data_IF_112279522205
#
_entry.id   IF_112279522205
#
_cell.length_a   1.000
_cell.length_b   1.000
_cell.length_c   1.000
_cell.angle_alpha   90.00
_cell.angle_beta   90.00
_cell.angle_gamma   90.00
#
_symmetry.space_group_name_H-M   'P 1'
#
loop_
_entity.id
_entity.type
_entity.pdbx_description
1 polymer ?
#
# COMPACT_ATOMS: atom_id res chain seq x y z
N UNK A 1 12.10 35.30 -6.49
CA UNK A 1 11.46 34.02 -5.63
C UNK A 1 11.96 33.57 -7.33
N UNK A 2 12.95 32.45 -7.31
CA UNK A 2 13.04 31.23 -8.05
C UNK A 2 11.77 30.67 -8.16
N UNK A 3 11.12 29.59 -9.25
CA UNK A 3 10.06 29.21 -9.23
C UNK A 3 9.99 28.15 -8.40
N UNK A 4 11.47 27.40 -7.65
CA UNK A 4 11.39 25.96 -6.84
C UNK A 4 11.63 26.88 -5.44
N UNK A 5 11.68 28.36 -5.05
CA UNK A 5 11.02 28.27 -3.95
C UNK A 5 9.77 29.49 -3.87
N UNK A 6 9.48 29.41 -4.56
CA UNK A 6 8.07 29.63 -4.72
C UNK A 6 7.07 28.22 -4.34
N UNK A 7 7.35 27.33 -5.40
CA UNK A 7 6.67 25.91 -5.26
C UNK A 7 7.06 25.82 -3.55
N UNK A 8 8.36 25.56 -3.20
CA UNK A 8 8.71 24.95 -1.45
C UNK A 8 7.70 25.88 -0.66
N UNK A 9 7.73 27.21 -0.74
CA UNK A 9 6.57 27.81 0.24
C UNK A 9 5.53 27.39 -0.03
N UNK A 10 4.72 27.94 -1.30
CA UNK A 10 3.32 27.24 -1.25
C UNK A 10 3.01 26.17 -0.61
N UNK A 11 4.12 24.79 -0.75
CA UNK A 11 4.24 23.34 -0.11
C UNK A 11 4.04 23.67 1.48
N UNK A 12 4.90 24.03 1.62
CA UNK A 12 5.10 24.24 3.52
C UNK A 12 3.66 24.88 3.80
N UNK A 13 3.23 26.07 3.17
CA UNK A 13 1.70 26.75 3.51
C UNK A 13 0.64 25.93 3.27
N UNK A 14 -0.02 25.37 2.66
CA UNK A 14 -0.80 24.28 2.49
C UNK A 14 -0.45 22.87 3.11
N UNK A 15 0.56 22.87 3.46
CA UNK A 15 0.31 21.63 4.23
C UNK A 15 0.84 22.15 5.76
N UNK A 16 0.63 23.09 6.34
CA UNK A 16 0.59 23.22 7.77
C UNK A 16 -0.09 23.16 8.45
N UNK A 17 -0.28 22.35 9.13
CA UNK A 17 -1.12 21.58 10.76
C UNK A 17 -2.14 22.54 10.91
N UNK A 18 -2.33 23.49 11.63
CA UNK A 18 -2.68 24.92 11.72
C UNK A 18 -3.25 25.62 10.78
N UNK A 19 -3.31 25.74 9.38
CA UNK A 19 -3.36 26.21 8.41
C UNK A 19 -2.66 27.15 8.30
N UNK A 20 -3.36 27.66 6.55
CA UNK A 20 -2.47 28.45 6.04
C UNK A 20 -2.11 30.06 7.12
N UNK A 21 -3.07 30.47 7.73
CA UNK A 21 -2.95 31.74 8.19
C UNK A 21 -1.49 31.51 9.77
N UNK A 22 -1.81 30.37 10.33
CA UNK A 22 -1.08 30.10 11.10
C UNK A 22 0.39 29.83 10.82
N UNK A 23 0.57 29.41 9.72
CA UNK A 23 1.94 29.23 8.96
C UNK A 23 2.44 30.56 8.70
N UNK A 24 2.09 31.22 7.84
CA UNK A 24 2.53 32.74 7.72
C UNK A 24 2.83 33.01 9.31
N UNK A 25 2.15 33.64 10.47
CA UNK A 25 2.57 34.04 11.40
C UNK A 25 4.13 33.21 11.97
N UNK A 26 4.01 31.75 12.14
CA UNK A 26 5.01 30.93 12.64
C UNK A 26 6.01 31.18 11.51
N UNK A 27 6.19 31.29 9.94
CA UNK A 27 7.15 32.06 9.18
C UNK A 27 7.97 33.38 9.63
N UNK A 28 7.22 34.10 10.05
CA UNK A 28 7.33 35.81 10.21
C UNK A 28 8.20 35.23 11.64
N UNK A 29 7.39 35.25 12.63
CA UNK A 29 8.19 34.75 13.75
C UNK A 29 9.56 34.34 14.18
N UNK A 30 9.72 33.15 13.22
CA UNK A 30 10.77 32.13 12.97
C UNK A 30 12.20 33.11 12.23
N UNK A 31 11.08 34.08 11.11
CA UNK A 31 12.78 35.11 10.34
C UNK A 31 13.90 35.78 11.73
N UNK A 32 14.90 35.99 11.13
CA UNK A 32 15.84 36.34 12.17
C UNK A 32 15.80 38.05 12.08
N UNK A 33 15.05 38.50 11.29
CA UNK A 33 14.73 40.04 11.06
C UNK A 33 13.77 40.47 11.64
N UNK A 34 12.99 39.43 11.98
CA UNK A 34 11.01 40.00 13.05
C UNK A 34 10.15 40.78 12.14
N UNK A 35 10.41 40.78 11.17
CA UNK A 35 9.67 41.91 10.02
C UNK A 35 8.03 41.19 10.07
N UNK A 36 7.08 41.28 10.61
CA UNK A 36 5.92 41.09 11.05
C UNK A 36 4.96 41.52 9.18
N UNK A 37 4.38 40.86 9.30
CA UNK A 37 3.87 40.42 7.46
C UNK A 37 4.54 40.13 6.38
N UNK A 38 5.88 39.74 6.19
CA UNK A 38 6.50 39.40 5.67
C UNK A 38 6.38 38.21 4.89
N UNK A 39 5.74 37.05 5.38
CA UNK A 39 5.18 35.71 5.00
C UNK A 39 3.89 35.95 3.84
N UNK A 40 3.43 37.20 4.63
CA UNK A 40 2.06 37.84 4.17
C UNK A 40 1.66 38.05 3.04
N UNK A 41 2.88 39.62 3.21
CA UNK A 41 3.02 40.27 1.29
C UNK A 41 3.77 39.25 0.53
N UNK A 42 4.78 38.53 0.68
CA UNK A 42 5.05 37.55 -0.06
C UNK A 42 3.65 36.36 -0.98
N UNK A 43 3.14 35.82 -0.01
CA UNK A 43 1.53 35.55 -0.13
C UNK A 43 0.60 36.04 -1.09
N UNK A 44 0.90 37.58 -0.86
CA UNK A 44 0.01 38.53 -1.44
C UNK A 44 0.65 38.84 -2.86
N UNK A 45 1.50 38.67 -3.08
CA UNK A 45 2.78 38.77 -4.37
C UNK A 45 2.51 37.73 -5.58
N UNK A 46 2.11 36.25 -4.85
CA UNK A 46 1.88 35.06 -5.36
C UNK A 46 0.80 35.18 -5.59
N UNK A 47 -0.52 35.62 -4.86
CA UNK A 47 -2.21 34.91 -5.45
C UNK A 47 -2.86 36.16 -4.57
N UNK A 48 -3.62 36.65 -6.30
CA UNK A 48 -4.37 37.95 -6.31
C UNK A 48 -5.66 37.60 -4.95
N UNK A 49 -5.70 38.88 -4.26
CA UNK A 49 -6.93 39.37 -3.04
C UNK A 49 -8.30 39.68 -3.91
N UNK A 50 -8.89 39.72 -3.56
CA UNK A 50 -10.32 40.31 -4.06
C UNK A 50 -11.19 41.44 -2.61
N UNK A 51 -12.02 41.78 -3.16
CA UNK A 51 -13.21 42.36 -2.17
C UNK A 51 -13.65 41.10 -0.96
N UNK A 52 -13.80 39.72 -1.49
CA UNK A 52 -14.57 39.03 -0.59
C UNK A 52 -13.22 37.85 -0.06
N UNK A 53 -12.03 37.93 -0.34
CA UNK A 53 -11.30 36.69 -0.34
C UNK A 53 -10.12 37.50 -0.19
N UNK A 54 -9.29 37.36 0.77
CA UNK A 54 -7.48 37.61 0.90
C UNK A 54 -7.37 36.33 0.52
N UNK A 55 -5.68 36.73 -0.20
CA UNK A 55 -4.52 35.19 -0.31
C UNK A 55 -4.38 34.67 0.24
N UNK A 56 -4.64 34.35 1.59
CA UNK A 56 -5.07 33.69 2.92
C UNK A 56 -5.57 32.79 2.92
N UNK A 57 -6.90 33.39 2.80
CA UNK A 57 -8.35 32.73 2.55
C UNK A 57 -8.16 32.12 1.24
N UNK A 58 -7.41 32.22 0.30
CA UNK A 58 -7.61 31.37 -0.89
C UNK A 58 -6.81 30.40 -1.03
N UNK A 59 -5.47 30.64 -0.31
CA UNK A 59 -4.78 29.48 0.02
C UNK A 59 -5.55 28.33 0.75
N UNK A 60 -6.16 28.71 1.94
CA UNK A 60 -6.68 28.01 3.01
C UNK A 60 -7.67 27.24 2.31
N UNK A 61 -8.15 27.81 1.31
CA UNK A 61 -9.34 27.04 0.43
C UNK A 61 -8.88 25.59 -0.34
N UNK A 62 -7.48 26.09 -1.09
CA UNK A 62 -6.76 24.84 -1.33
C UNK A 62 -6.54 23.78 -0.96
N UNK A 63 -5.61 24.65 0.51
CA UNK A 63 -5.32 23.61 1.78
C UNK A 63 -6.24 22.43 2.16
N UNK A 64 -7.29 23.22 2.07
CA UNK A 64 -8.61 22.26 2.76
C UNK A 64 -8.74 21.37 1.52
N UNK A 65 -9.30 21.43 0.21
CA UNK A 65 -9.64 20.66 -0.77
C UNK A 65 -8.43 20.18 -1.46
N UNK A 66 -6.88 20.13 -0.85
CA UNK A 66 -5.68 19.07 -0.95
C UNK A 66 -5.82 17.94 0.04
N UNK A 67 -6.12 18.51 1.56
CA UNK A 67 -6.42 17.31 2.41
C UNK A 67 -7.52 16.28 2.08
N UNK A 68 -8.42 16.90 1.56
CA UNK A 68 -9.53 16.40 1.60
C UNK A 68 -9.66 15.64 0.24
N UNK A 69 -8.90 16.02 -0.39
CA UNK A 69 -9.24 14.81 -2.01
C UNK A 69 -7.41 14.06 -1.36
N UNK A 70 -6.85 13.61 -0.99
CA UNK A 70 -6.28 12.82 -0.11
C UNK A 70 -6.91 12.43 0.80
N UNK A 71 -7.58 12.61 1.67
CA UNK A 71 -8.68 11.82 2.65
C UNK A 71 -9.34 10.94 1.95
N UNK A 72 -10.31 11.41 0.58
CA UNK A 72 -10.96 10.83 0.19
C UNK A 72 -10.16 9.70 -0.45
N UNK A 73 -8.79 9.88 -0.79
CA UNK A 73 -8.32 8.55 -2.00
C UNK A 73 -7.53 7.49 -0.31
N UNK A 74 -7.27 8.28 0.34
CA UNK A 74 -7.18 6.95 1.51
C UNK A 74 -8.54 6.14 2.13
N UNK A 75 -9.41 6.97 2.10
CA UNK A 75 -10.40 6.19 2.51
C UNK A 75 -11.01 4.65 2.02
N UNK A 76 -11.12 5.33 0.45
CA UNK A 76 -11.24 4.18 -0.92
C UNK A 76 -10.28 3.31 -0.99
N UNK A 77 -8.99 3.54 -0.55
CA UNK A 77 -7.52 2.69 -0.62
C UNK A 77 -7.65 1.94 0.59
N UNK A 78 -8.77 2.17 1.88
CA UNK A 78 -8.19 1.59 3.15
C UNK A 78 -9.44 1.28 3.89
N UNK A 79 -10.76 0.41 3.10
CA UNK A 79 -12.24 0.54 3.00
C UNK A 79 -12.28 -0.42 4.67
N UNK A 80 -11.34 -1.48 4.48
CA UNK A 80 -11.35 -2.35 5.83
C UNK A 80 -11.02 -1.68 7.52
N UNK A 81 -9.87 -1.12 6.80
CA UNK A 81 -9.33 0.33 8.36
C UNK A 81 -10.23 1.02 8.67
N UNK A 82 -11.04 1.66 7.47
CA UNK A 82 -12.06 2.72 8.07
C UNK A 82 -12.95 1.93 9.10
N UNK A 83 -13.77 0.81 8.42
CA UNK A 83 -14.39 -0.20 8.82
C UNK A 83 -13.93 -0.65 10.24
N UNK A 84 -12.35 -0.51 10.61
CA UNK A 84 -12.20 -1.33 11.66
C UNK A 84 -12.25 0.28 13.03
N UNK A 85 -11.70 1.24 12.35
CA UNK A 85 -11.17 2.25 12.92
C UNK A 85 -12.05 3.48 13.48
N UNK A 86 -13.41 3.44 12.78
CA UNK A 86 -14.37 4.30 12.42
C UNK A 86 -13.76 5.55 11.58
N UNK A 87 -14.76 6.04 11.33
CA UNK A 87 -14.54 7.41 10.22
C UNK A 87 -14.09 8.21 11.17
N UNK A 88 -14.59 9.23 12.53
CA UNK A 88 -13.46 9.75 13.30
C UNK A 88 -12.00 9.37 13.12
N UNK A 89 -11.48 7.79 14.08
CA UNK A 89 -10.29 7.75 14.02
C UNK A 89 -9.64 6.98 12.75
N UNK A 90 -10.20 7.53 11.76
CA UNK A 90 -9.59 7.46 10.28
C UNK A 90 -9.38 8.70 9.82
N UNK A 91 -9.55 9.48 9.83
CA UNK A 91 -9.61 10.97 9.87
C UNK A 91 -8.64 11.67 10.96
N UNK A 92 -8.61 11.07 12.12
CA UNK A 92 -7.50 11.41 13.02
C UNK A 92 -5.83 10.57 12.51
N UNK A 93 -6.09 9.47 12.13
CA UNK A 93 -4.89 8.64 11.46
C UNK A 93 -4.74 9.24 10.50
N UNK A 94 -5.50 9.67 9.68
CA UNK A 94 -5.13 10.67 8.26
C UNK A 94 -4.46 11.65 8.43
N UNK A 95 -4.92 12.81 9.76
CA UNK A 95 -4.30 13.88 10.05
C UNK A 95 -2.75 13.94 10.43
N UNK A 96 -2.54 12.84 11.27
CA UNK A 96 -1.86 12.36 12.12
C UNK A 96 -0.34 12.15 11.08
N UNK A 97 -1.04 11.21 10.15
CA UNK A 97 -0.39 10.44 9.08
C UNK A 97 0.39 11.57 7.98
N UNK A 98 -0.32 12.66 7.67
CA UNK A 98 0.00 13.58 6.56
C UNK A 98 1.05 14.52 7.24
N UNK A 99 0.93 14.68 8.50
CA UNK A 99 1.98 15.68 9.25
C UNK A 99 3.34 15.24 9.44
N UNK A 100 3.21 13.63 9.29
CA UNK A 100 4.89 13.15 9.47
C UNK A 100 5.29 12.53 8.52
N UNK A 101 4.48 12.19 7.41
CA UNK A 101 4.64 11.53 6.00
C UNK A 101 3.98 12.36 5.16
N UNK A 102 4.11 13.79 4.81
CA UNK A 102 3.78 14.71 3.37
C UNK A 102 4.10 13.77 1.98
N UNK A 103 2.88 14.20 1.20
CA UNK A 103 3.24 13.04 -0.02
C UNK A 103 3.97 14.79 -0.51
N UNK A 104 5.02 13.53 -1.31
CA UNK A 104 6.05 13.92 -1.88
C UNK A 104 6.23 13.54 -3.41
N UNK A 105 5.11 13.27 -3.79
CA UNK A 105 4.40 12.93 -4.75
C UNK A 105 3.28 13.54 -5.80
N UNK A 106 3.59 14.11 -6.67
CA UNK A 106 2.39 14.92 -7.45
C UNK A 106 1.06 14.04 -7.83
N UNK A 107 1.61 12.72 -8.01
CA UNK A 107 0.62 11.56 -7.92
C UNK A 107 -0.21 10.96 -6.60
N UNK A 108 -1.63 11.10 -6.31
CA UNK A 108 -2.39 10.69 -5.42
C UNK A 108 -1.88 9.03 -4.88
N UNK A 109 -2.01 8.29 -5.94
CA UNK A 109 -1.77 7.22 -5.63
C UNK A 109 -0.74 6.29 -4.87
N UNK A 110 0.60 7.03 -4.60
CA UNK A 110 1.57 7.20 -3.80
C UNK A 110 1.04 7.76 -2.32
N UNK A 111 -0.04 8.40 -2.01
CA UNK A 111 -0.57 8.84 -0.88
C UNK A 111 -0.45 8.28 0.50
N UNK A 112 -0.88 6.84 0.46
CA UNK A 112 -1.62 5.87 1.46
C UNK A 112 0.52 5.18 1.46
N UNK A 113 1.32 4.95 0.66
CA UNK A 113 2.54 4.31 0.64
C UNK A 113 2.87 3.78 1.56
N UNK A 114 3.09 4.49 2.82
CA UNK A 114 3.85 4.28 3.76
C UNK A 114 2.91 4.66 5.42
N UNK A 115 1.71 4.30 5.31
CA UNK A 115 0.52 4.61 5.95
C UNK A 115 0.67 3.06 7.01
N UNK A 116 0.52 2.16 6.18
CA UNK A 116 0.91 0.43 6.91
C UNK A 116 2.25 0.77 7.94
N UNK A 117 3.66 1.01 7.61
CA UNK A 117 4.05 1.34 8.57
C UNK A 117 4.01 1.93 9.63
N UNK A 118 3.02 3.19 9.52
CA UNK A 118 2.98 4.83 10.31
C UNK A 118 2.35 4.05 11.15
N UNK A 119 0.91 3.37 11.00
CA UNK A 119 0.10 2.58 12.00
C UNK A 119 1.49 1.72 12.86
N UNK A 120 1.96 0.57 12.10
CA UNK A 120 2.23 -0.50 12.87
C UNK A 120 3.38 0.38 13.96
N UNK A 121 4.22 1.52 13.83
CA UNK A 121 5.57 1.53 14.20
C UNK A 121 5.70 3.17 15.35
N UNK A 122 4.79 4.18 14.24
CA UNK A 122 4.90 5.73 14.98
C UNK A 122 3.91 5.61 15.99
N UNK A 123 5.03 6.48 17.14
CA UNK A 123 4.15 6.84 18.30
C UNK A 123 3.09 7.47 18.33
N UNK A 124 3.04 8.03 17.63
CA UNK A 124 1.04 8.70 17.41
C UNK A 124 0.03 7.83 17.20
N UNK A 125 0.57 6.73 16.88
CA UNK A 125 -0.61 5.69 16.81
C UNK A 125 -0.18 4.49 18.36
N UNK A 126 0.26 4.88 19.15
CA UNK A 126 0.31 4.03 19.83
C UNK A 126 -1.00 3.67 21.10
N UNK A 127 -1.79 4.38 21.08
CA UNK A 127 -2.94 4.16 21.14
C UNK A 127 -3.94 3.00 20.58
N UNK A 128 -4.18 3.68 18.97
CA UNK A 128 -4.66 2.84 18.30
C UNK A 128 -4.39 1.70 18.41
N UNK A 129 -2.77 1.04 18.15
CA UNK A 129 -2.25 -0.01 18.20
C UNK A 129 -3.04 -0.81 19.04
N UNK A 130 -2.67 -0.04 20.82
CA UNK A 130 -3.36 -0.62 21.53
C UNK A 130 -4.58 -1.19 21.45
N UNK A 131 -5.64 -0.87 21.18
CA UNK A 131 -6.92 -0.56 20.93
C UNK A 131 -7.28 -1.98 19.69
N UNK A 132 -6.35 -1.07 18.31
CA UNK A 132 -6.30 -2.60 17.45
C UNK A 132 -5.29 -2.67 16.50
N UNK A 133 -4.46 -4.03 17.18
CA UNK A 133 -2.94 -4.46 17.15
C UNK A 133 -2.77 -4.98 15.56
N UNK A 134 -4.01 -4.86 15.06
CA UNK A 134 -3.90 -5.70 13.55
C UNK A 134 -4.42 -4.80 12.41
N UNK A 135 -4.49 -3.67 12.60
CA UNK A 135 -4.63 -2.26 11.96
C UNK A 135 -3.34 -2.15 10.84
N UNK A 136 -2.44 -2.85 11.53
CA UNK A 136 -1.10 -2.31 10.47
C UNK A 136 -1.03 -3.16 9.40
N UNK A 137 -1.60 -4.55 9.72
CA UNK A 137 -1.17 -5.67 9.10
C UNK A 137 -2.64 -5.56 7.57
N UNK A 138 -3.49 -5.35 8.72
CA UNK A 138 -4.65 -4.68 7.39
C UNK A 138 -4.37 -3.81 6.48
N UNK A 139 -4.03 -2.81 7.14
CA UNK A 139 -3.00 -1.63 6.04
C UNK A 139 -2.54 -2.25 4.78
N UNK A 140 -1.48 -3.05 5.68
CA UNK A 140 -0.05 -3.48 4.90
C UNK A 140 -1.12 -4.39 3.56
N UNK A 141 -1.86 -5.54 3.82
CA UNK A 141 -2.99 -6.27 3.08
C UNK A 141 -3.52 -4.94 2.13
N UNK A 142 -4.26 -4.39 2.48
CA UNK A 142 -4.87 -3.15 1.69
C UNK A 142 -3.92 -2.54 0.63
N UNK A 143 -2.93 -1.98 1.06
CA UNK A 143 -2.01 -1.68 0.26
C UNK A 143 -1.75 -2.66 -0.78
N UNK A 144 -1.18 -3.64 -0.65
CA UNK A 144 -1.17 -5.00 -1.15
C UNK A 144 -1.29 -4.99 -2.27
N UNK A 145 -2.96 -4.94 -2.27
CA UNK A 145 -3.76 -4.78 -3.10
C UNK A 145 -3.39 -4.17 -4.20
N UNK A 146 -3.96 -3.00 -3.79
CA UNK A 146 -3.24 -1.56 -4.67
C UNK A 146 -2.03 -1.80 -5.50
N UNK A 147 -1.21 -2.38 -4.86
CA UNK A 147 -0.19 -2.36 -5.67
C UNK A 147 0.30 -3.17 -7.09
N UNK A 148 -0.66 -4.16 -6.71
CA UNK A 148 -0.65 -5.39 -7.95
C UNK A 148 -2.19 -5.07 -8.55
N UNK A 149 -2.60 -4.56 -8.04
CA UNK A 149 -3.77 -3.90 -9.02
C UNK A 149 -3.00 -2.99 -10.27
N UNK A 150 -2.08 -1.98 -10.11
CA UNK A 150 -0.88 -1.00 -10.46
C UNK A 150 -0.23 -1.53 -10.88
N UNK A 151 0.50 -2.72 -10.62
CA UNK A 151 1.43 -3.48 -11.39
C UNK A 151 1.93 -3.30 -13.01
N UNK A 152 3.03 -3.41 -13.06
CA UNK A 152 2.62 -3.10 -14.98
C UNK A 152 2.40 -5.21 -15.48
N UNK A 153 2.05 -5.07 -16.45
CA UNK A 153 1.32 -6.15 -16.97
C UNK A 153 2.48 -7.25 -17.88
N UNK A 154 2.35 -8.08 -17.50
CA UNK A 154 3.55 -9.49 -18.50
C UNK A 154 3.13 -10.32 -19.41
N UNK A 155 3.84 -11.08 -20.09
CA UNK A 155 3.30 -12.42 -20.16
C UNK A 155 3.44 -13.56 -19.22
N UNK A 156 2.02 -13.71 -19.38
CA UNK A 156 1.87 -14.80 -18.54
C UNK A 156 1.61 -16.70 -19.14
N UNK A 157 2.74 -17.41 -18.45
CA UNK A 157 2.90 -18.80 -18.62
C UNK A 157 1.27 -19.20 -18.58
N UNK A 158 0.76 -19.70 -19.90
CA UNK A 158 -0.28 -20.15 -19.88
C UNK A 158 -0.45 -21.58 -20.14
N UNK A 159 -1.52 -22.35 -20.07
CA UNK A 159 -1.20 -23.66 -19.71
C UNK A 159 -1.60 -24.37 -20.99
N UNK A 160 -1.60 -23.43 -22.22
CA UNK A 160 -1.95 -23.53 -23.74
C UNK A 160 -0.11 -24.00 -24.11
N UNK A 161 0.48 -23.14 -23.64
CA UNK A 161 2.10 -23.11 -23.44
C UNK A 161 2.49 -24.50 -23.10
N UNK A 162 2.26 -24.75 -21.82
CA UNK A 162 2.96 -25.87 -20.94
C UNK A 162 2.77 -27.17 -21.95
N UNK A 163 1.72 -27.18 -22.32
CA UNK A 163 0.93 -28.16 -23.08
C UNK A 163 1.83 -28.83 -24.36
N UNK A 164 2.27 -27.46 -25.05
CA UNK A 164 3.00 -27.80 -25.92
C UNK A 164 4.06 -28.37 -25.81
N UNK A 165 4.94 -28.15 -24.95
CA UNK A 165 6.48 -28.43 -24.55
C UNK A 165 6.65 -30.26 -24.34
N UNK A 166 7.60 -30.85 -24.35
CA UNK A 166 8.07 -31.74 -23.90
C UNK A 166 8.42 -31.86 -22.21
N UNK A 167 8.42 -32.87 -21.76
CA UNK A 167 8.84 -32.71 -20.66
C UNK A 167 10.10 -32.17 -19.92
N UNK A 168 11.08 -32.84 -20.85
CA UNK A 168 12.41 -32.14 -20.19
C UNK A 168 12.46 -30.80 -20.86
N UNK A 169 11.76 -30.07 -21.71
CA UNK A 169 11.95 -28.78 -22.10
C UNK A 169 11.31 -27.89 -20.94
N UNK A 170 9.97 -28.89 -20.44
CA UNK A 170 9.15 -27.82 -19.45
C UNK A 170 10.18 -27.80 -17.95
N UNK A 171 10.82 -29.26 -17.55
CA UNK A 171 11.55 -28.75 -16.87
C UNK A 171 12.76 -27.90 -16.84
N UNK A 172 13.30 -27.66 -17.82
CA UNK A 172 14.62 -26.47 -17.96
C UNK A 172 13.66 -25.52 -18.11
N UNK A 173 12.82 -25.11 -18.37
CA UNK A 173 12.28 -23.31 -18.17
C UNK A 173 12.41 -22.90 -16.50
N UNK A 174 12.98 -21.71 -16.93
CA UNK A 174 13.01 -20.91 -15.64
C UNK A 174 12.21 -19.72 -15.51
N UNK A 175 10.99 -19.92 -14.12
CA UNK A 175 10.07 -19.64 -13.98
C UNK A 175 9.97 -18.76 -12.84
N UNK A 176 9.18 -17.72 -12.83
CA UNK A 176 9.61 -16.09 -11.97
C UNK A 176 7.81 -16.12 -11.69
N UNK A 177 7.68 -14.81 -10.20
CA UNK A 177 6.25 -14.45 -10.29
C UNK A 177 6.14 -13.45 -11.33
N UNK A 178 5.36 -13.34 -11.94
CA UNK A 178 4.83 -12.19 -12.68
C UNK A 178 4.66 -10.99 -11.62
N UNK A 179 5.23 -9.72 -12.31
CA UNK A 179 5.09 -8.11 -11.51
C UNK A 179 4.11 -7.46 -10.61
N UNK A 180 2.24 -8.54 -10.81
CA UNK A 180 1.51 -8.52 -10.54
C UNK A 180 1.07 -9.52 -9.28
N UNK A 181 2.26 -10.36 -8.91
CA UNK A 181 2.10 -11.17 -7.49
C UNK A 181 2.85 -10.47 -6.64
N UNK A 182 2.12 -10.75 -5.49
CA UNK A 182 2.97 -10.51 -4.34
C UNK A 182 2.88 -11.70 -2.90
N UNK A 183 3.51 -12.12 -2.40
CA UNK A 183 3.69 -12.93 -1.45
C UNK A 183 3.44 -11.89 0.06
N UNK A 184 2.98 -12.68 1.42
CA UNK A 184 3.35 -11.56 2.54
C UNK A 184 2.65 -12.13 3.51
N UNK A 185 3.93 -12.14 4.28
CA UNK A 185 3.36 -12.57 5.59
C UNK A 185 2.74 -11.69 6.64
N UNK A 186 1.56 -11.93 7.39
CA UNK A 186 1.19 -10.90 8.61
C UNK A 186 1.15 -11.71 9.99
N UNK A 187 1.16 -11.07 11.02
CA UNK A 187 1.27 -11.44 12.72
C UNK A 187 -0.25 -12.02 12.91
N UNK A 188 -1.41 -11.58 11.89
CA UNK A 188 -3.09 -11.44 12.23
C UNK A 188 -3.85 -12.09 10.95
N UNK A 189 -5.26 -12.84 10.81
CA UNK A 189 -5.39 -13.25 9.66
C UNK A 189 -6.21 -12.58 8.93
N UNK A 190 -5.57 -11.61 8.27
CA UNK A 190 -5.94 -10.39 7.47
C UNK A 190 -7.00 -10.61 6.44
N UNK A 191 -7.35 -12.03 5.83
CA UNK A 191 -8.21 -12.19 4.95
C UNK A 191 -10.03 -11.90 5.56
N UNK A 192 -9.60 -12.57 6.71
CA UNK A 192 -11.05 -12.59 7.73
C UNK A 192 -11.24 -11.41 8.21
N UNK A 193 -9.96 -10.52 8.91
CA UNK A 193 -10.58 -9.07 9.01
C UNK A 193 -10.78 -8.38 7.82
N UNK A 194 -10.26 -8.25 6.57
CA UNK A 194 -10.58 -8.00 5.60
C UNK A 194 -12.00 -8.08 4.85
N UNK A 195 -12.24 -9.15 5.33
CA UNK A 195 -13.84 -9.51 4.48
C UNK A 195 -14.98 -9.26 5.76
N UNK A 196 -14.67 -9.41 6.92
CA UNK A 196 -15.52 -8.70 7.96
C UNK A 196 -15.55 -7.22 7.80
N UNK A 197 -14.38 -6.31 7.55
CA UNK A 197 -14.57 -4.81 7.31
C UNK A 197 -15.62 -4.13 6.29
N UNK A 198 -14.79 -4.93 4.79
CA UNK A 198 -15.87 -5.07 3.48
C UNK A 198 -17.05 -4.88 3.78
N UNK A 199 -17.79 -6.09 4.40
CA UNK A 199 -19.16 -6.23 4.42
C UNK A 199 -19.69 -5.76 5.53
N UNK A 200 -18.76 -4.45 6.33
CA UNK A 200 -19.65 -3.44 7.17
C UNK A 200 -19.61 -3.82 8.69
N UNK A 201 -18.94 -5.24 8.74
CA UNK A 201 -19.21 -5.62 9.95
C UNK A 201 -17.50 -4.80 10.75
N UNK A 202 -17.88 -4.89 12.47
CA UNK A 202 -16.29 -4.19 12.82
C UNK A 202 -15.61 -5.27 12.81
N UNK A 203 -14.10 -5.26 11.96
CA UNK A 203 -13.11 -6.01 12.02
C UNK A 203 -12.91 -6.53 13.78
N UNK A 204 -12.78 -7.80 14.17
CA UNK A 204 -12.12 -8.25 15.81
C UNK A 204 -11.69 -9.22 15.12
N UNK A 205 -10.09 -9.24 15.78
CA UNK A 205 -9.52 -10.47 16.56
C UNK A 205 -9.85 -11.17 17.61
N UNK A 206 -10.10 -12.28 17.69
CA UNK A 206 -10.14 -12.56 19.16
C UNK A 206 -9.73 -14.30 19.20
N UNK A 207 -7.98 -13.96 18.99
CA UNK A 207 -7.66 -15.42 19.10
C UNK A 207 -5.70 -14.78 19.47
N UNK A 208 -4.96 -16.00 19.68
CA UNK A 208 -3.83 -16.11 19.68
C UNK A 208 -3.52 -15.60 17.97
N UNK A 209 -2.61 -14.87 17.88
CA UNK A 209 -2.03 -14.02 16.34
C UNK A 209 -0.98 -15.51 16.05
N UNK A 210 -1.35 -15.85 14.90
CA UNK A 210 -0.92 -16.84 14.11
C UNK A 210 -0.01 -16.31 12.60
N UNK A 211 1.14 -16.47 12.31
CA UNK A 211 1.62 -16.46 10.69
C UNK A 211 0.77 -16.70 9.93
N UNK A 212 0.20 -15.64 9.35
CA UNK A 212 -1.04 -15.92 8.17
C UNK A 212 0.12 -15.67 6.94
N UNK A 213 0.27 -16.32 5.60
CA UNK A 213 0.84 -16.51 4.29
C UNK A 213 -0.27 -16.43 3.43
N UNK A 214 -0.19 -15.07 2.97
CA UNK A 214 -1.03 -15.01 1.75
C UNK A 214 -0.68 -14.40 0.63
N UNK A 215 -1.30 -15.06 -0.69
CA UNK A 215 -0.75 -14.61 -1.81
C UNK A 215 -1.45 -13.55 -2.64
N UNK A 216 -1.18 -11.96 -3.15
CA UNK A 216 -2.47 -11.53 -3.79
C UNK A 216 -1.75 -11.02 -4.99
N UNK A 217 -2.45 -11.33 -6.04
CA UNK A 217 -2.00 -11.29 -7.55
C UNK A 217 -3.22 -10.66 -8.40
N UNK A 218 -3.14 -9.35 -9.26
CA UNK A 218 -4.28 -9.42 -10.39
C UNK A 218 -4.45 -10.27 -11.36
N UNK A 219 -5.59 -10.84 -12.18
CA UNK A 219 -5.89 -11.47 -13.48
C UNK A 219 -7.38 -10.43 -13.53
N UNK A 220 -6.97 -10.42 -15.19
CA UNK A 220 -8.22 -9.71 -15.38
C UNK A 220 -9.02 -8.61 -15.19
N UNK A 221 -8.00 -7.47 -14.57
CA UNK A 221 -8.31 -6.24 -14.04
C UNK A 221 -9.32 -6.61 -12.42
N UNK A 222 -9.06 -7.55 -12.17
CA UNK A 222 -9.41 -8.08 -10.90
C UNK A 222 -8.26 -8.33 -9.50
N UNK A 223 -8.36 -8.30 -8.54
CA UNK A 223 -7.42 -8.32 -7.09
C UNK A 223 -7.91 -9.58 -6.96
N UNK A 224 -7.43 -10.51 -6.89
CA UNK A 224 -7.29 -11.94 -5.95
C UNK A 224 -6.36 -12.07 -5.28
N UNK A 225 -6.84 -12.95 -3.97
CA UNK A 225 -6.02 -13.37 -2.68
C UNK A 225 -6.72 -14.45 -2.17
N UNK A 226 -5.47 -14.93 -2.08
CA UNK A 226 -5.85 -16.64 -0.92
C UNK A 226 -4.80 -16.92 0.23
N UNK A 227 -4.86 -17.58 1.48
CA UNK A 227 -4.16 -18.18 2.27
C UNK A 227 -3.21 -19.22 1.69
N UNK A 228 -1.51 -19.05 1.81
CA UNK A 228 -1.26 -20.37 1.36
C UNK A 228 -0.55 -21.25 2.58
N UNK A 229 -0.29 -22.50 2.64
CA UNK A 229 0.26 -23.36 3.52
C UNK A 229 1.81 -23.00 3.45
N UNK A 230 2.67 -23.14 4.21
CA UNK A 230 3.84 -23.22 4.98
C UNK A 230 4.47 -23.62 3.56
N UNK A 231 4.66 -24.61 3.02
CA UNK A 231 4.94 -25.40 1.89
C UNK A 231 4.86 -24.68 0.21
N UNK A 232 3.18 -24.61 0.10
CA UNK A 232 3.27 -23.31 -0.37
C UNK A 232 4.18 -22.01 -0.83
N UNK A 233 3.54 -21.88 0.42
CA UNK A 233 4.79 -20.39 0.81
C UNK A 233 6.14 -20.49 -0.16
N UNK A 234 6.96 -21.25 0.39
CA UNK A 234 8.05 -21.70 0.58
C UNK A 234 8.47 -22.31 -1.35
N UNK A 235 7.76 -22.74 -2.18
CA UNK A 235 7.86 -23.13 -2.87
C UNK A 235 7.75 -22.02 -4.43
N UNK A 236 6.37 -20.76 -4.07
CA UNK A 236 6.34 -19.56 -4.27
C UNK A 236 7.38 -18.24 -3.83
N UNK A 237 8.26 -18.52 -2.68
CA UNK A 237 9.13 -17.97 -2.60
C UNK A 237 10.40 -17.66 -3.31
N UNK A 238 10.60 -19.22 -3.68
CA UNK A 238 12.14 -19.28 -4.26
C UNK A 238 11.46 -18.80 -6.06
N UNK A 239 10.46 -19.27 -6.42
CA UNK A 239 9.41 -18.81 -8.10
C UNK A 239 9.98 -17.02 -7.38
N UNK A 240 9.57 -16.68 -6.13
CA UNK A 240 9.90 -15.21 -6.77
C UNK A 240 11.34 -14.63 -6.78
N UNK A 241 12.69 -15.25 -6.72
CA UNK A 241 13.54 -14.94 -7.05
C UNK A 241 14.23 -15.90 -8.43
N UNK A 242 13.22 -16.29 -9.11
CA UNK A 242 13.54 -17.59 -10.10
C UNK A 242 14.36 -18.47 -10.49
N UNK A 243 13.29 -19.69 -10.48
CA UNK A 243 13.91 -21.09 -10.51
C UNK A 243 13.65 -21.90 -11.68
N UNK A 244 14.24 -22.30 -11.89
CA UNK A 244 14.12 -23.72 -12.86
C UNK A 244 12.81 -24.43 -12.21
N UNK A 245 12.01 -25.47 -12.58
CA UNK A 245 10.71 -26.09 -12.57
C UNK A 245 11.43 -27.70 -12.27
N UNK A 246 12.38 -28.36 -12.60
CA UNK A 246 13.36 -28.96 -11.98
C UNK A 246 13.89 -28.70 -10.65
N UNK A 247 14.51 -27.71 -10.90
CA UNK A 247 15.25 -27.36 -8.85
C UNK A 247 13.65 -27.40 -7.74
N UNK A 248 13.05 -26.92 -8.30
CA UNK A 248 11.48 -26.80 -7.40
C UNK A 248 11.24 -28.29 -7.62
N UNK A 249 11.23 -28.78 -8.00
CA UNK A 249 10.48 -30.27 -8.26
C UNK A 249 11.79 -31.02 -6.73
N UNK A 250 12.94 -30.91 -7.19
CA UNK A 250 14.36 -31.63 -6.49
C UNK A 250 13.61 -31.15 -4.80
N UNK A 251 13.55 -29.88 -4.20
CA UNK A 251 13.42 -29.61 -2.94
C UNK A 251 11.84 -29.80 -3.02
N UNK A 252 11.14 -30.10 -3.31
CA UNK A 252 10.03 -30.40 -2.98
C UNK A 252 10.19 -32.10 -2.58
N UNK A 253 10.77 -32.58 -3.42
CA UNK A 253 11.26 -33.90 -2.98
C UNK A 253 11.84 -34.17 -1.45
N UNK A 254 12.85 -33.24 -1.69
CA UNK A 254 13.80 -33.17 -0.15
C UNK A 254 12.46 -33.01 0.61
N UNK A 255 11.82 -31.96 0.51
CA UNK A 255 10.66 -31.54 1.86
C UNK A 255 9.50 -32.46 2.00
N UNK A 256 8.97 -33.43 0.75
CA UNK A 256 8.10 -34.30 1.08
C UNK A 256 8.30 -35.86 0.76
N UNK A 257 9.18 -36.24 0.64
CA UNK A 257 9.81 -37.57 -0.20
C UNK A 257 9.70 -37.96 -1.25
N UNK A 258 10.04 -38.81 -2.14
CA UNK A 258 10.04 -39.23 -3.76
C UNK A 258 8.42 -39.33 -3.83
N UNK A 259 7.70 -40.00 -2.84
CA UNK A 259 6.52 -40.85 -3.20
C UNK A 259 5.66 -39.28 -3.40
N UNK A 260 5.55 -38.42 -2.65
CA UNK A 260 4.40 -37.55 -2.32
C UNK A 260 4.94 -36.20 -3.38
N UNK A 261 6.13 -35.80 -3.27
CA UNK A 261 6.46 -34.42 -4.15
C UNK A 261 5.99 -34.45 -5.78
N UNK A 262 6.10 -35.72 -6.69
CA UNK A 262 5.47 -35.27 -8.08
C UNK A 262 4.01 -35.10 -8.42
N UNK A 263 3.10 -35.40 -7.17
CA UNK A 263 1.83 -35.26 -6.76
C UNK A 263 1.42 -33.85 -6.56
N UNK A 264 2.55 -33.59 -5.83
CA UNK A 264 2.51 -31.79 -4.86
C UNK A 264 2.57 -30.84 -5.75
N UNK A 265 3.73 -31.05 -6.24
CA UNK A 265 3.71 -30.40 -7.61
C UNK A 265 3.38 -30.18 -8.97
N UNK A 266 2.56 -31.19 -9.02
CA UNK A 266 1.55 -30.78 -10.00
C UNK A 266 0.30 -29.73 -9.59
N UNK A 267 0.00 -30.18 -8.35
CA UNK A 267 -1.17 -29.43 -7.86
C UNK A 267 -0.68 -28.42 -8.05
N UNK A 268 0.35 -27.81 -7.21
CA UNK A 268 0.98 -26.01 -6.98
C UNK A 268 0.85 -25.74 -8.60
N UNK A 269 1.00 -26.17 -9.76
CA UNK A 269 1.66 -26.02 -10.62
C UNK A 269 0.15 -25.89 -11.42
N UNK A 270 -0.40 -26.47 -11.49
CA UNK A 270 -2.15 -26.73 -12.13
C UNK A 270 -2.87 -25.12 -11.38
N UNK A 271 -2.47 -25.14 -10.15
CA UNK A 271 -2.57 -23.84 -9.46
C UNK A 271 -2.57 -22.81 -10.09
N UNK A 272 -0.81 -22.25 -9.92
CA UNK A 272 -0.44 -21.06 -10.43
C UNK A 272 -0.43 -20.93 -11.55
N UNK A 273 -1.08 -21.60 -12.69
CA UNK A 273 -1.42 -21.75 -14.15
C UNK A 273 -2.57 -20.94 -14.54
N UNK A 274 -3.33 -21.75 -13.48
CA UNK A 274 -5.00 -21.04 -13.07
C UNK A 274 -5.14 -19.70 -12.74
N UNK A 275 -4.10 -19.28 -11.41
CA UNK A 275 -4.13 -17.99 -10.95
C UNK A 275 -3.35 -17.19 -11.51
N UNK A 276 -2.87 -17.87 -12.95
CA UNK A 276 -1.98 -16.80 -13.76
C UNK A 276 -0.84 -15.83 -12.93
N UNK A 277 0.00 -16.76 -12.04
CA UNK A 277 0.83 -16.25 -11.43
C UNK A 277 2.40 -15.99 -11.82
N UNK A 278 2.51 -17.08 -12.79
CA UNK A 278 3.52 -17.55 -13.52
C UNK A 278 4.14 -16.48 -14.91
N UNK A 279 5.20 -16.11 -14.66
CA UNK A 279 6.01 -15.96 -15.93
C UNK A 279 7.72 -16.86 -16.85
N UNK A 280 7.88 -16.84 -17.62
CA UNK A 280 9.18 -17.48 -18.28
C UNK A 280 9.86 -16.44 -17.81
N UNK A 281 11.25 -16.05 -17.65
CA UNK A 281 12.04 -15.47 -17.51
C UNK A 281 13.20 -15.44 -18.49
#
# INVERSE_FOLDING_TARGET
>A
MSLHETQTAISEWVRAPKGVAAALEEEDASSPQRESGRAKRRLENLIRSDESLDASGRLGIYANAYFSRILGVLRADYPAVVGMIGDVGFNDLVTSYLLVEPSRSPSLRYAGLRLADFLSNHDAMARTRARWPEAGDLAAFEWARIDVFDAADGPVLGRELVSRLAPEEFAELFLCLGEWVRLRAFAHPVLQLWRAGTNGEIPRFQGTSGEAHVVIWRQDEKVFHRSLDALEEAALAKLSLGSRFDDLCEWAAIELGDEAAPGQAATWLERWLSDGLLVVA
#
